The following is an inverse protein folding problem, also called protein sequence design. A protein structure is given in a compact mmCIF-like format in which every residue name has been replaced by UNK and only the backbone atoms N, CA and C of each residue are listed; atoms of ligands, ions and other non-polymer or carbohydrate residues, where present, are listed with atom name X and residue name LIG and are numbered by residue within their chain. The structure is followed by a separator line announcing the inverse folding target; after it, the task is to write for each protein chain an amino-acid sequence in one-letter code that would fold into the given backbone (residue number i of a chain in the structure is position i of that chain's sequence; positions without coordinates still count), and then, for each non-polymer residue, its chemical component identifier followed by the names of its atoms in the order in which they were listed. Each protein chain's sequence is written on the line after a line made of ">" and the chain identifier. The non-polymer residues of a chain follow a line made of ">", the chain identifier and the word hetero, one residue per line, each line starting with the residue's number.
data_IF_529184192797
#
_entry.id   IF_529184192797
#
_cell.length_a   1.000
_cell.length_b   1.000
_cell.length_c   1.000
_cell.angle_alpha   90.00
_cell.angle_beta   90.00
_cell.angle_gamma   90.00
#
_symmetry.space_group_name_H-M   'P 1'
#
loop_
_entity.id
_entity.type
_entity.pdbx_description
1 polymer ?
#
# COMPACT_ATOMS: atom_id res chain seq x y z
N UNK A 1 22.22 -9.60 12.17
CA UNK A 1 21.87 -8.23 12.01
C UNK A 1 22.86 -7.41 10.78
N UNK A 2 23.81 -8.20 10.54
CA UNK A 2 24.30 -7.07 9.24
C UNK A 2 23.42 -7.01 7.89
N UNK A 3 22.63 -7.37 8.01
CA UNK A 3 22.18 -7.40 5.93
C UNK A 3 20.95 -6.29 5.97
N UNK A 4 20.68 -5.83 6.87
CA UNK A 4 19.28 -4.19 7.19
C UNK A 4 20.25 -3.35 7.48
N UNK A 5 21.77 -2.85 7.58
CA UNK A 5 22.42 -1.93 7.31
C UNK A 5 22.76 -1.87 5.70
N UNK A 6 22.82 -3.07 5.19
CA UNK A 6 23.74 -3.15 3.96
C UNK A 6 22.54 -2.93 2.54
N UNK A 7 21.20 -2.90 3.12
CA UNK A 7 19.92 -2.36 2.48
C UNK A 7 19.64 -0.78 2.80
N UNK A 8 20.20 -0.34 4.03
CA UNK A 8 20.05 0.78 4.08
C UNK A 8 20.98 1.76 3.45
N UNK A 9 22.06 1.45 3.18
CA UNK A 9 23.15 2.07 2.35
C UNK A 9 23.37 1.94 1.32
N UNK A 10 22.34 1.16 0.33
CA UNK A 10 21.79 1.00 -1.27
C UNK A 10 21.09 1.74 -1.55
N UNK A 11 20.15 2.65 -0.96
CA UNK A 11 18.94 3.57 -0.93
C UNK A 11 19.25 4.55 -0.79
N UNK A 12 20.14 4.74 -0.29
CA UNK A 12 20.37 6.23 0.76
C UNK A 12 21.03 7.17 -0.07
N UNK A 13 22.25 6.82 -0.35
CA UNK A 13 23.51 7.55 -1.15
C UNK A 13 23.45 7.68 -2.80
N UNK A 14 24.14 6.63 -3.42
CA UNK A 14 24.52 6.72 -4.72
C UNK A 14 23.79 6.74 -6.46
N UNK A 15 22.24 6.73 -5.76
CA UNK A 15 21.14 7.32 -6.87
C UNK A 15 20.91 8.28 -7.21
N UNK A 16 20.90 9.60 -6.12
CA UNK A 16 20.93 10.82 -5.95
C UNK A 16 21.81 11.92 -6.50
N UNK A 17 23.79 11.14 -5.85
CA UNK A 17 24.63 11.64 -6.67
C UNK A 17 24.72 11.08 -8.33
N UNK A 18 24.28 10.48 -9.02
CA UNK A 18 24.66 10.24 -10.49
C UNK A 18 23.34 11.06 -10.83
N UNK A 19 22.20 10.99 -10.06
CA UNK A 19 20.98 12.04 -10.74
C UNK A 19 21.42 13.76 -10.87
N UNK A 20 22.18 13.70 -10.13
CA UNK A 20 22.69 15.24 -9.84
C UNK A 20 23.90 15.49 -11.09
N UNK A 21 24.65 14.69 -11.72
CA UNK A 21 25.40 14.47 -12.21
C UNK A 21 25.59 14.92 -13.66
N UNK A 22 23.95 14.07 -13.94
CA UNK A 22 23.66 13.80 -15.31
C UNK A 22 22.36 15.38 -15.68
N UNK A 23 22.10 16.00 -14.98
CA UNK A 23 21.43 17.15 -14.63
C UNK A 23 22.78 18.18 -15.16
N UNK A 24 24.17 18.05 -14.34
CA UNK A 24 24.69 19.08 -14.54
C UNK A 24 25.64 19.29 -16.12
N UNK A 25 25.58 18.10 -16.53
CA UNK A 25 26.36 17.89 -18.05
C UNK A 25 25.05 17.92 -19.09
N UNK A 26 23.82 18.20 -19.21
CA UNK A 26 22.80 18.39 -20.00
C UNK A 26 22.35 19.83 -19.99
N UNK A 27 22.70 20.72 -19.19
CA UNK A 27 22.08 22.42 -19.30
C UNK A 27 23.00 23.64 -19.60
N UNK A 28 23.60 23.80 -20.09
CA UNK A 28 24.20 25.23 -20.55
C UNK A 28 23.67 26.69 -20.18
N UNK A 29 22.63 26.65 -19.98
CA UNK A 29 21.83 27.60 -19.95
C UNK A 29 20.67 27.97 -18.61
N UNK A 30 21.35 29.21 -17.55
CA UNK A 30 20.19 28.78 -16.83
C UNK A 30 18.61 29.15 -16.54
N UNK A 31 18.62 29.87 -18.00
CA UNK A 31 16.73 29.59 -18.07
C UNK A 31 16.26 28.48 -18.38
N UNK A 32 16.60 27.40 -19.22
CA UNK A 32 16.42 25.71 -19.76
C UNK A 32 16.65 25.11 -18.32
N UNK A 33 17.58 25.48 -17.47
CA UNK A 33 17.21 24.92 -15.83
C UNK A 33 16.26 25.21 -15.04
N UNK A 34 16.01 26.38 -15.44
CA UNK A 34 14.76 26.68 -14.23
C UNK A 34 13.34 26.46 -15.13
N UNK A 35 13.28 26.43 -16.33
CA UNK A 35 11.89 25.76 -16.65
C UNK A 35 11.75 24.52 -17.22
N UNK A 36 13.32 23.72 -16.93
CA UNK A 36 13.19 22.02 -16.76
C UNK A 36 12.83 21.80 -15.40
N UNK A 37 13.17 22.19 -14.33
CA UNK A 37 13.11 21.98 -13.00
C UNK A 37 11.30 22.72 -12.52
N UNK A 38 11.13 24.04 -12.91
CA UNK A 38 9.91 23.93 -12.76
C UNK A 38 8.78 22.93 -13.63
N UNK A 39 9.03 22.28 -14.59
CA UNK A 39 8.21 21.16 -15.32
C UNK A 39 8.48 20.24 -14.44
N UNK A 40 9.56 19.50 -13.40
CA UNK A 40 9.59 18.83 -12.71
C UNK A 40 9.02 18.84 -11.72
N UNK A 41 8.89 19.95 -10.91
CA UNK A 41 7.75 20.13 -10.14
C UNK A 41 6.59 20.16 -10.24
N UNK A 42 6.38 20.60 -11.52
CA UNK A 42 4.93 20.49 -11.64
C UNK A 42 4.31 18.95 -12.31
N UNK A 43 5.30 18.36 -12.59
CA UNK A 43 5.15 16.55 -12.36
C UNK A 43 5.22 16.12 -11.16
N UNK A 44 5.87 16.38 -10.31
CA UNK A 44 6.10 16.04 -8.93
C UNK A 44 4.75 16.27 -8.31
N UNK A 45 3.84 17.65 -8.46
CA UNK A 45 2.96 18.19 -7.79
C UNK A 45 1.65 17.61 -8.34
N UNK A 46 1.70 17.50 -9.88
CA UNK A 46 0.36 16.39 -10.63
C UNK A 46 0.75 15.02 -10.26
N UNK A 47 1.71 14.27 -10.10
CA UNK A 47 2.03 12.92 -9.48
C UNK A 47 1.27 12.95 -7.96
N UNK A 48 1.53 13.78 -7.18
CA UNK A 48 1.09 13.75 -5.97
C UNK A 48 -0.23 14.08 -5.45
N UNK A 49 -0.67 14.73 -6.87
CA UNK A 49 -2.12 15.25 -6.65
C UNK A 49 -2.79 13.77 -7.38
N UNK A 50 -2.53 13.27 -8.39
CA UNK A 50 -2.81 11.92 -9.11
C UNK A 50 -3.00 10.80 -7.23
N UNK A 51 -1.60 10.57 -6.96
CA UNK A 51 -1.36 9.79 -5.99
C UNK A 51 -2.77 10.15 -4.31
N UNK A 52 -3.00 10.92 -4.22
CA UNK A 52 -3.68 11.52 -3.18
C UNK A 52 -5.52 11.25 -3.86
N UNK A 53 -5.85 11.40 -5.11
CA UNK A 53 -6.65 11.37 -5.49
C UNK A 53 -7.11 9.61 -5.63
N UNK A 54 -6.14 9.23 -6.01
CA UNK A 54 -6.08 7.46 -6.28
C UNK A 54 -6.51 7.06 -4.51
N UNK A 55 -5.65 7.50 -3.56
CA UNK A 55 -5.58 7.32 -1.98
C UNK A 55 -7.61 7.55 -1.54
N UNK A 56 -8.01 8.66 -2.14
CA UNK A 56 -9.21 9.19 -1.49
C UNK A 56 -10.05 8.18 -2.31
N UNK A 57 -10.28 7.56 -3.64
CA UNK A 57 -10.91 7.12 -4.09
C UNK A 57 -10.73 5.02 -3.25
N UNK A 58 -9.60 4.97 -2.84
CA UNK A 58 -9.64 3.59 -2.73
C UNK A 58 -10.19 3.56 -0.93
N UNK A 59 -10.44 4.89 -0.41
CA UNK A 59 -10.81 5.50 0.46
C UNK A 59 -12.12 5.26 0.50
N UNK A 60 -12.86 5.94 -0.28
CA UNK A 60 -14.66 5.62 -0.78
C UNK A 60 -14.98 4.56 -0.82
N UNK A 61 -14.13 3.71 -1.55
CA UNK A 61 -14.36 2.08 -1.89
C UNK A 61 -14.37 1.44 -0.44
N UNK A 62 -13.57 1.28 0.52
CA UNK A 62 -13.54 0.51 1.54
C UNK A 62 -15.01 1.36 2.12
N UNK A 63 -14.81 2.62 2.40
CA UNK A 63 -16.18 3.09 3.20
C UNK A 63 -17.60 2.77 2.45
N UNK A 64 -17.99 2.63 1.45
CA UNK A 64 -18.85 1.93 0.55
C UNK A 64 -19.27 0.76 0.68
N UNK A 65 -18.50 -0.30 0.87
CA UNK A 65 -17.86 -1.14 1.32
C UNK A 65 -18.32 -2.09 2.59
N UNK A 66 -18.03 -1.52 3.79
CA UNK A 66 -18.56 -0.81 5.14
C UNK A 66 -19.60 -0.61 5.05
N UNK A 67 -20.36 -0.04 4.75
CA UNK A 67 -21.72 0.97 4.61
C UNK A 67 -22.16 0.09 4.02
N UNK A 68 -21.99 -1.35 3.22
CA UNK A 68 -22.82 -2.03 2.36
C UNK A 68 -23.01 -3.43 4.12
N UNK A 69 -22.11 -3.44 3.96
CA UNK A 69 -22.02 -4.63 5.34
C UNK A 69 -22.91 -4.21 6.21
N UNK A 70 -22.67 -3.07 6.72
CA UNK A 70 -23.44 -2.78 7.52
C UNK A 70 -25.28 -2.62 7.25
N UNK A 71 -25.53 -2.54 6.13
CA UNK A 71 -26.83 -2.70 5.91
C UNK A 71 -27.38 -4.05 5.68
N UNK A 72 -26.76 -4.88 5.34
CA UNK A 72 -26.64 -5.86 5.53
C UNK A 72 -26.96 -6.93 6.66
N UNK A 73 -26.18 -6.44 7.51
CA UNK A 73 -26.37 -7.01 9.39
C UNK A 73 -27.05 -6.48 10.01
N UNK A 74 -27.82 -5.16 9.83
CA UNK A 74 -28.98 -4.25 9.55
C UNK A 74 -30.58 -4.82 9.69
N UNK A 75 -30.76 -5.52 8.07
CA UNK A 75 -31.26 -5.98 7.25
C UNK A 75 -32.35 -6.91 8.38
N UNK A 76 -33.62 -7.21 8.07
CA UNK A 76 -34.27 -8.48 8.95
C UNK A 76 -34.14 -9.52 7.88
N UNK A 77 -34.35 -8.97 6.61
CA UNK A 77 -34.35 -9.96 5.26
C UNK A 77 -33.10 -10.76 4.82
N UNK A 78 -31.80 -10.11 5.40
CA UNK A 78 -30.59 -10.88 5.37
C UNK A 78 -30.58 -12.18 5.96
N UNK A 79 -30.06 -12.87 4.70
CA UNK A 79 -29.78 -14.56 5.07
C UNK A 79 -28.64 -14.58 6.06
N UNK A 80 -28.67 -15.81 6.76
CA UNK A 80 -27.98 -16.06 7.44
C UNK A 80 -26.66 -16.18 6.88
N UNK A 81 -26.24 -16.78 5.68
CA UNK A 81 -25.26 -16.71 4.81
C UNK A 81 -24.58 -15.07 4.79
N UNK A 82 -25.65 -14.04 3.93
CA UNK A 82 -25.08 -13.60 3.33
C UNK A 82 -24.24 -12.12 4.69
N UNK A 83 -24.97 -12.50 6.17
CA UNK A 83 -24.24 -11.99 7.42
C UNK A 83 -22.62 -12.49 7.73
N UNK A 84 -22.42 -13.56 7.45
CA UNK A 84 -21.70 -14.81 7.86
C UNK A 84 -20.30 -14.34 6.98
N UNK A 85 -20.91 -14.59 5.40
CA UNK A 85 -19.90 -14.60 4.20
C UNK A 85 -18.49 -13.32 4.38
N UNK A 86 -18.65 -12.16 4.99
CA UNK A 86 -17.67 -11.56 5.02
C UNK A 86 -16.41 -11.76 5.87
N UNK A 87 -17.39 -12.24 7.26
CA UNK A 87 -16.63 -12.74 8.35
C UNK A 87 -15.99 -14.51 8.10
N UNK A 88 -16.33 -15.53 7.07
CA UNK A 88 -15.80 -16.78 6.78
C UNK A 88 -14.71 -16.75 5.74
N UNK A 89 -14.80 -15.44 4.74
CA UNK A 89 -13.77 -15.11 3.89
C UNK A 89 -12.76 -14.66 4.78
N UNK A 90 -12.38 -13.92 5.74
CA UNK A 90 -11.50 -13.28 6.77
C UNK A 90 -10.56 -14.22 7.73
N UNK A 91 -11.38 -14.94 8.64
CA UNK A 91 -10.86 -16.04 8.57
C UNK A 91 -10.35 -16.85 8.24
N UNK A 92 -10.59 -17.34 6.93
CA UNK A 92 -9.69 -18.19 5.54
C UNK A 92 -8.76 -17.27 5.39
N UNK A 93 -8.51 -15.98 5.50
CA UNK A 93 -7.51 -15.36 4.68
C UNK A 93 -6.34 -15.18 5.92
N UNK A 94 -6.93 -15.09 7.34
CA UNK A 94 -6.17 -15.35 8.25
C UNK A 94 -5.73 -16.81 8.56
N UNK A 95 -6.47 -17.66 8.42
CA UNK A 95 -5.72 -19.00 8.69
C UNK A 95 -4.84 -19.41 7.49
N UNK A 96 -4.85 -18.94 5.74
CA UNK A 96 -4.07 -19.07 5.13
C UNK A 96 -2.61 -18.35 4.92
N UNK A 97 -2.71 -16.81 6.25
CA UNK A 97 -1.60 -16.21 6.52
C UNK A 97 -0.95 -17.12 7.13
N UNK A 98 -1.36 -17.12 8.51
CA UNK A 98 -1.12 -18.52 9.22
C UNK A 98 -0.36 -19.64 8.77
N UNK A 99 -0.55 -20.49 8.02
CA UNK A 99 -0.41 -21.44 6.62
C UNK A 99 1.11 -20.86 6.35
N UNK A 100 1.07 -19.70 5.55
CA UNK A 100 2.07 -19.17 4.77
C UNK A 100 3.22 -18.85 5.65
N UNK A 101 3.24 -18.21 7.06
CA UNK A 101 4.13 -18.25 8.01
C UNK A 101 4.75 -19.37 8.32
N UNK A 102 3.75 -20.73 8.57
CA UNK A 102 4.45 -22.00 9.01
C UNK A 102 5.10 -22.53 7.60
N UNK A 103 4.35 -22.34 6.11
CA UNK A 103 5.70 -22.91 5.09
C UNK A 103 6.74 -22.26 4.76
N UNK A 104 6.81 -20.70 5.17
CA UNK A 104 8.00 -20.44 4.75
C UNK A 104 9.14 -21.07 6.08
N UNK A 105 8.52 -21.06 7.11
CA UNK A 105 9.89 -22.06 7.43
C UNK A 105 10.21 -23.47 7.42
N UNK A 106 9.55 -24.07 6.51
CA UNK A 106 9.78 -25.43 5.83
C UNK A 106 10.40 -25.36 4.66
N UNK A 107 9.97 -24.07 3.82
CA UNK A 107 10.79 -24.21 2.51
C UNK A 107 12.42 -23.54 2.59
N UNK A 108 13.21 -24.06 1.71
CA UNK A 108 14.49 -23.15 1.59
C UNK A 108 14.71 -21.96 0.55
N UNK A 109 13.28 -21.88 -0.35
CA UNK A 109 13.29 -21.26 -1.46
C UNK A 109 12.45 -19.70 -0.78
N UNK A 110 14.04 -18.67 -0.86
CA UNK A 110 13.95 -17.58 -0.53
C UNK A 110 12.81 -16.11 -0.92
N UNK A 111 12.86 -16.60 -2.60
CA UNK A 111 11.91 -16.09 -3.49
C UNK A 111 10.58 -16.48 -2.78
N UNK A 112 10.27 -17.65 -3.08
CA UNK A 112 8.54 -18.04 -2.64
C UNK A 112 8.27 -17.71 -1.32
N UNK A 113 9.30 -17.65 -0.30
CA UNK A 113 8.76 -17.30 0.98
C UNK A 113 8.61 -15.53 0.98
N UNK A 114 9.14 -14.96 -0.10
CA UNK A 114 9.29 -13.61 0.24
C UNK A 114 7.91 -12.74 -0.87
N UNK A 115 8.31 -13.40 -1.51
CA UNK A 115 6.58 -13.38 -2.43
C UNK A 115 5.06 -14.14 -1.81
N UNK A 116 5.28 -15.53 -0.96
CA UNK A 116 4.14 -15.08 -0.63
C UNK A 116 3.71 -14.31 0.78
N UNK A 117 4.54 -13.99 2.25
CA UNK A 117 4.45 -13.53 2.29
C UNK A 117 4.54 -11.86 2.53
N UNK A 118 4.71 -11.38 1.25
CA UNK A 118 4.96 -10.21 0.85
C UNK A 118 2.83 -9.69 0.49
N UNK A 119 2.76 -10.62 -0.14
CA UNK A 119 1.51 -10.47 -1.06
C UNK A 119 0.47 -10.86 0.14
N UNK A 120 0.34 -11.95 1.51
CA UNK A 120 -0.37 -11.90 2.11
C UNK A 120 -0.29 -11.19 3.58
N UNK A 121 0.96 -10.51 3.56
CA UNK A 121 0.62 -9.32 4.42
C UNK A 121 -0.18 -7.69 4.22
N UNK A 122 0.26 -8.28 2.50
CA UNK A 122 -0.81 -6.75 2.11
C UNK A 122 -2.06 -7.02 2.13
N UNK A 123 -2.47 -7.91 1.91
CA UNK A 123 -4.12 -8.32 1.79
C UNK A 123 -4.55 -8.74 3.55
N UNK A 124 -3.47 -9.06 4.51
CA UNK A 124 -3.90 -8.85 6.16
C UNK A 124 -3.80 -7.23 6.31
N UNK A 125 -3.21 -6.61 5.98
CA UNK A 125 -3.06 -4.91 5.98
C UNK A 125 -4.76 -4.62 5.75
N UNK A 126 -5.13 -5.13 4.38
CA UNK A 126 -6.57 -4.53 4.13
C UNK A 126 -7.31 -5.19 4.92
N UNK A 127 -7.60 -6.23 5.28
CA UNK A 127 -8.71 -7.21 6.39
C UNK A 127 -8.76 -5.98 7.36
N UNK A 128 -7.21 -6.05 8.29
CA UNK A 128 -7.18 -5.30 9.32
C UNK A 128 -7.89 -3.51 9.02
N UNK A 129 -7.56 -2.97 7.65
CA UNK A 129 -7.69 -1.76 7.21
C UNK A 129 -9.17 -1.46 7.34
N UNK A 130 -9.98 -2.78 6.62
CA UNK A 130 -11.70 -2.55 6.89
C UNK A 130 -12.26 -2.17 7.66
N UNK A 131 -11.62 -3.23 9.12
CA UNK A 131 -12.30 -3.05 10.37
C UNK A 131 -11.74 -2.86 11.32
N UNK A 132 -10.61 -2.03 11.15
CA UNK A 132 -9.82 -1.15 12.32
C UNK A 132 -9.46 0.18 11.91
N UNK A 133 -9.58 0.48 10.32
CA UNK A 133 -9.12 1.52 9.66
C UNK A 133 -9.72 3.15 10.02
N UNK A 134 -8.90 3.94 10.29
CA UNK A 134 -9.67 5.36 10.90
C UNK A 134 -10.89 5.29 11.61
N UNK A 135 -10.96 5.44 12.58
CA UNK A 135 -12.15 5.51 13.45
C UNK A 135 -12.53 7.09 12.99
N UNK A 136 -13.90 7.00 12.12
CA UNK A 136 -14.14 8.43 12.11
C UNK A 136 -14.36 9.39 13.03
N UNK A 137 -13.16 10.03 13.87
CA UNK A 137 -13.71 11.24 14.65
C UNK A 137 -14.42 12.14 14.36
N UNK A 138 -15.23 12.14 14.17
CA UNK A 138 -16.64 12.92 14.15
C UNK A 138 -16.27 14.15 15.22
N UNK A 139 -16.00 15.01 14.54
CA UNK A 139 -15.61 16.27 15.07
C UNK A 139 -17.23 16.84 15.36
N UNK A 140 -17.63 16.46 16.96
CA UNK A 140 -18.93 17.11 17.47
C UNK A 140 -18.51 18.31 17.67
#
# INVERSE_FOLDING_TARGET
>A
MKWIDKLGNLLGGDLLTKAKDIIDECFTSEEEKNNFVLELEKQKLEGKTIDLEYISLQIEDVKSAREANVKIQQSENASWLAKNTPYIIDISLNIIFCASIVFAFITEDKELILFCLGMLTARFGDVVGFHRGSSSKVKR
#
